data_IF_501768854755
#
_entry.id   IF_501768854755
#
_cell.length_a   1.000
_cell.length_b   1.000
_cell.length_c   1.000
_cell.angle_alpha   90.00
_cell.angle_beta   90.00
_cell.angle_gamma   90.00
#
_symmetry.space_group_name_H-M   'P 1'
#
loop_
_entity.id
_entity.type
_entity.pdbx_description
1 polymer ?
#
# COMPACT_ATOMS: atom_id res chain seq x y z
N UNK A 1 -6.24 26.11 45.63
CA UNK A 1 -6.41 26.17 44.32
C UNK A 1 -5.67 25.32 43.46
N UNK A 2 -6.17 23.55 43.68
CA UNK A 2 -5.64 22.60 42.56
C UNK A 2 -6.33 22.44 41.65
N UNK A 3 -5.38 22.54 40.80
CA UNK A 3 -6.35 22.68 39.31
C UNK A 3 -6.54 21.54 38.95
N UNK A 4 -7.75 20.56 39.26
CA UNK A 4 -8.10 19.32 38.88
C UNK A 4 -7.95 19.49 37.43
N UNK A 5 -7.29 19.22 36.76
CA UNK A 5 -6.83 18.81 34.97
C UNK A 5 -8.02 17.80 35.12
N UNK A 6 -9.26 17.60 34.52
CA UNK A 6 -10.30 16.56 33.94
C UNK A 6 -9.42 16.05 32.93
N UNK A 7 -8.27 15.32 32.96
CA UNK A 7 -7.55 14.86 31.92
C UNK A 7 -8.49 13.71 31.36
N UNK A 8 -9.25 14.25 29.88
CA UNK A 8 -10.11 13.39 29.33
C UNK A 8 -9.80 12.14 28.87
N UNK A 9 -9.91 10.79 29.08
CA UNK A 9 -9.37 9.79 28.22
C UNK A 9 -9.13 10.11 27.09
N UNK A 10 -8.28 9.77 27.14
CA UNK A 10 -7.51 9.94 25.16
C UNK A 10 -8.27 8.81 24.59
N UNK A 11 -8.23 8.65 22.91
CA UNK A 11 -8.72 7.46 21.89
C UNK A 11 -7.92 6.64 22.04
N UNK A 12 -8.33 6.11 22.71
CA UNK A 12 -7.49 4.28 23.51
C UNK A 12 -7.12 3.53 21.30
N UNK A 13 -8.15 4.16 20.17
CA UNK A 13 -7.61 2.99 19.72
C UNK A 13 -6.94 4.16 18.50
N UNK A 14 -6.58 5.37 18.53
CA UNK A 14 -5.88 6.34 18.22
C UNK A 14 -4.70 5.75 17.19
N UNK A 15 -3.87 4.82 18.57
CA UNK A 15 -2.72 4.42 17.66
C UNK A 15 -2.82 3.69 16.47
N UNK A 16 -4.12 2.86 16.31
CA UNK A 16 -4.44 1.76 15.73
C UNK A 16 -4.61 2.31 14.18
N UNK A 17 -5.50 4.00 14.67
CA UNK A 17 -5.85 4.35 13.12
C UNK A 17 -4.44 4.79 12.26
N UNK A 18 -3.80 5.74 13.30
CA UNK A 18 -2.76 6.53 13.32
C UNK A 18 -1.67 5.80 12.66
N UNK A 19 -1.49 4.71 12.49
CA UNK A 19 0.02 3.97 12.11
C UNK A 19 -0.80 3.02 10.95
N UNK A 20 -1.99 2.66 10.67
CA UNK A 20 -2.64 2.33 9.50
C UNK A 20 -2.43 3.22 8.82
N UNK A 21 -3.03 4.71 9.11
CA UNK A 21 -2.91 5.64 8.32
C UNK A 21 -1.52 6.02 7.95
N UNK A 22 -0.63 5.87 8.14
CA UNK A 22 0.90 6.22 7.86
C UNK A 22 1.26 5.08 7.04
N UNK A 23 0.70 3.72 7.38
CA UNK A 23 1.47 2.43 6.62
C UNK A 23 0.96 2.55 4.94
N UNK A 24 -0.43 3.19 4.87
CA UNK A 24 -1.11 3.74 3.71
C UNK A 24 -0.12 4.73 2.56
N UNK A 25 0.02 6.06 3.59
CA UNK A 25 0.61 7.24 3.31
C UNK A 25 2.15 7.07 2.82
N UNK A 26 3.02 6.26 3.66
CA UNK A 26 4.04 6.80 3.76
C UNK A 26 5.22 5.04 3.59
N UNK A 27 4.50 4.44 4.41
CA UNK A 27 5.42 2.75 4.97
C UNK A 27 5.49 2.20 4.07
N UNK A 28 4.20 2.28 3.03
CA UNK A 28 4.04 0.93 2.08
C UNK A 28 4.63 1.51 0.41
N UNK A 29 4.91 2.83 0.70
CA UNK A 29 5.12 3.67 -0.73
C UNK A 29 7.01 2.89 -0.32
N UNK A 30 7.45 3.27 0.93
CA UNK A 30 8.91 3.70 1.47
C UNK A 30 9.38 2.21 0.93
N UNK A 31 8.58 0.80 1.38
CA UNK A 31 8.50 -0.69 0.80
C UNK A 31 8.78 -0.69 -0.50
N UNK A 32 7.43 -0.58 -1.02
CA UNK A 32 7.48 -0.62 -2.67
C UNK A 32 9.01 0.33 -3.46
N UNK A 33 9.47 1.21 -2.97
CA UNK A 33 10.50 2.19 -3.41
C UNK A 33 12.23 1.42 -3.10
N UNK A 34 11.51 0.73 -1.99
CA UNK A 34 12.87 -0.25 -1.58
C UNK A 34 13.26 -1.24 -2.33
N UNK A 35 12.47 -1.87 -2.70
CA UNK A 35 12.66 -2.93 -4.19
C UNK A 35 13.53 -2.06 -5.54
N UNK A 36 13.01 -1.01 -5.87
CA UNK A 36 13.23 -0.89 -7.10
C UNK A 36 14.57 -0.19 -7.05
N UNK A 37 15.50 -0.13 -8.45
CA UNK A 37 14.82 -0.91 -9.09
C UNK A 37 15.17 -2.29 -9.23
N UNK A 38 14.26 -3.78 -9.49
CA UNK A 38 14.91 -4.56 -9.79
C UNK A 38 15.27 -4.89 -11.01
N UNK A 39 16.32 -5.53 -11.28
CA UNK A 39 17.40 -5.72 -12.21
C UNK A 39 17.36 -7.43 -12.70
N UNK A 40 17.13 -7.67 -13.39
CA UNK A 40 17.45 -8.82 -14.13
C UNK A 40 19.15 -9.69 -13.75
N UNK A 41 19.24 -10.70 -14.29
CA UNK A 41 20.85 -11.23 -13.55
C UNK A 41 21.77 -10.92 -15.09
N UNK A 42 21.39 -10.13 -16.06
CA UNK A 42 21.98 -9.36 -16.88
C UNK A 42 22.21 -7.99 -16.95
N UNK A 43 21.28 -7.20 -16.51
CA UNK A 43 21.58 -6.12 -15.76
C UNK A 43 20.58 -5.41 -16.86
N UNK A 44 20.09 -6.12 -17.78
CA UNK A 44 19.62 -5.57 -19.53
C UNK A 44 17.96 -4.88 -18.84
N UNK A 45 17.56 -5.38 -18.44
CA UNK A 45 15.74 -5.24 -17.98
C UNK A 45 16.15 -4.47 -16.59
N UNK A 46 15.03 -3.73 -16.53
CA UNK A 46 14.75 -2.86 -15.34
C UNK A 46 13.49 -3.13 -15.25
N UNK A 47 13.18 -3.29 -13.96
CA UNK A 47 11.62 -3.20 -13.30
C UNK A 47 11.63 -2.07 -12.32
N UNK A 48 10.40 -1.06 -12.12
CA UNK A 48 10.27 -0.09 -11.46
C UNK A 48 8.78 0.05 -10.79
N UNK A 49 9.31 -0.25 -9.55
CA UNK A 49 7.68 0.68 -9.22
C UNK A 49 7.28 1.80 -8.88
N UNK A 50 6.20 2.38 -9.24
CA UNK A 50 6.03 3.69 -9.02
C UNK A 50 5.05 3.64 -7.76
N UNK A 51 5.47 3.46 -6.66
CA UNK A 51 4.95 3.22 -5.44
C UNK A 51 4.22 4.48 -4.99
N UNK A 52 4.31 5.60 -5.27
CA UNK A 52 3.53 6.74 -4.53
C UNK A 52 2.04 7.14 -5.78
N UNK A 53 2.11 5.81 -7.06
CA UNK A 53 0.76 5.94 -7.72
C UNK A 53 0.01 5.24 -7.65
N UNK A 54 0.35 3.64 -6.53
CA UNK A 54 -0.26 2.90 -6.01
C UNK A 54 -1.99 3.29 -5.73
N UNK A 55 -2.65 2.07 -5.93
CA UNK A 55 -4.14 2.61 -5.77
C UNK A 55 -4.51 0.87 -5.53
N UNK A 56 -5.61 1.66 -4.64
CA UNK A 56 -6.80 0.72 -3.44
C UNK A 56 -8.02 0.48 -4.51
N UNK A 57 -8.38 -0.56 -5.01
CA UNK A 57 -9.72 -0.35 -5.68
C UNK A 57 -10.71 -0.56 -3.90
N UNK A 58 -12.09 0.03 -4.70
CA UNK A 58 -13.22 -0.34 -3.47
C UNK A 58 -13.13 -1.76 -2.36
N UNK A 59 -13.41 -2.29 -1.54
CA UNK A 59 -13.62 -3.45 -1.09
C UNK A 59 -14.59 -4.55 -1.59
N UNK A 60 -14.31 -5.50 -1.90
CA UNK A 60 -15.25 -6.38 -2.52
C UNK A 60 -17.03 -6.61 -1.97
N UNK A 61 -16.75 -6.79 -0.68
CA UNK A 61 -17.60 -6.36 0.08
C UNK A 61 -17.63 -6.14 1.24
N UNK A 62 -18.50 -5.28 1.76
CA UNK A 62 -18.72 -4.76 2.78
C UNK A 62 -18.20 -5.67 4.24
N UNK A 63 -17.93 -4.89 5.46
CA UNK A 63 -17.50 -4.89 7.05
C UNK A 63 -18.79 -6.86 7.39
N UNK A 64 -20.01 -6.42 6.99
CA UNK A 64 -21.01 -7.52 7.15
C UNK A 64 -21.19 -8.36 6.66
N UNK A 65 -21.29 -8.13 4.76
CA UNK A 65 -20.75 -9.50 4.03
C UNK A 65 -19.78 -10.44 4.44
N UNK A 66 -18.57 -9.59 4.38
CA UNK A 66 -17.61 -10.01 4.70
C UNK A 66 -17.79 -10.84 5.78
N UNK A 67 -18.01 -10.74 7.02
CA UNK A 67 -18.28 -11.64 8.55
C UNK A 67 -19.42 -12.83 7.77
N UNK A 68 -19.91 -12.38 7.31
CA UNK A 68 -21.52 -13.48 7.01
C UNK A 68 -20.91 -14.66 5.28
N UNK A 69 -19.76 -14.36 4.96
CA UNK A 69 -19.53 -14.95 4.25
C UNK A 69 -18.15 -16.22 4.59
N UNK A 70 -17.73 -15.79 5.97
CA UNK A 70 -16.51 -16.27 6.44
C UNK A 70 -15.62 -15.33 5.57
N UNK A 71 -15.25 -14.33 5.04
CA UNK A 71 -14.49 -13.92 4.04
C UNK A 71 -13.58 -12.88 5.08
N UNK A 72 -12.24 -12.39 4.14
CA UNK A 72 -11.41 -11.28 4.64
C UNK A 72 -11.83 -10.24 3.85
N UNK A 73 -12.47 -9.09 4.88
CA UNK A 73 -12.28 -7.76 4.27
C UNK A 73 -11.40 -6.88 3.84
N UNK A 74 -11.19 -7.10 2.50
CA UNK A 74 -9.60 -6.25 1.92
C UNK A 74 -10.26 -5.26 0.46
N UNK A 75 -9.18 -5.05 0.57
CA UNK A 75 -9.02 -3.83 -1.22
C UNK A 75 -7.71 -4.81 -2.35
N UNK A 76 -7.91 -4.78 -3.07
CA UNK A 76 -6.98 -4.80 -4.10
C UNK A 76 -6.47 -3.88 -4.41
N UNK A 77 -5.06 -4.38 -4.46
CA UNK A 77 -4.02 -3.36 -4.61
C UNK A 77 -3.76 -3.76 -6.15
N UNK A 78 -3.28 -2.35 -6.07
CA UNK A 78 -2.44 -2.05 -8.12
C UNK A 78 -1.00 -0.93 -7.82
N UNK A 79 -0.38 -1.52 -8.78
CA UNK A 79 1.05 -0.94 -8.45
C UNK A 79 1.00 -0.24 -9.96
N UNK A 80 1.18 1.12 -10.34
CA UNK A 80 1.62 1.29 -12.12
C UNK A 80 3.57 0.86 -11.91
N UNK A 81 3.89 0.28 -13.16
CA UNK A 81 5.24 -0.78 -12.64
C UNK A 81 5.95 -0.01 -14.47
N UNK A 82 6.93 0.70 -14.48
CA UNK A 82 7.78 0.12 -15.55
C UNK A 82 8.85 -0.94 -16.02
N UNK A 83 8.61 -1.10 -16.98
CA UNK A 83 10.05 -1.51 -17.28
C UNK A 83 10.58 -1.47 -18.43
N UNK A 84 11.82 -1.22 -18.28
CA UNK A 84 12.81 -0.70 -19.08
C UNK A 84 13.81 -1.77 -19.81
N UNK A 85 13.98 -1.90 -21.44
CA UNK A 85 14.88 -2.74 -21.74
C UNK A 85 15.79 -1.62 -22.16
N UNK A 86 16.99 -1.48 -21.03
CA UNK A 86 18.27 -0.79 -21.95
C UNK A 86 19.34 -1.18 -23.26
N UNK A 87 18.58 -2.51 -23.49
CA UNK A 87 19.88 -2.70 -24.46
C UNK A 87 18.83 -1.70 -26.14
N UNK A 88 17.13 -1.99 -25.76
CA UNK A 88 16.27 -1.13 -26.84
C UNK A 88 16.43 0.49 -26.82
N UNK A 89 16.27 0.23 -25.46
CA UNK A 89 15.64 2.08 -25.17
C UNK A 89 14.20 1.50 -24.79
N UNK A 90 13.34 0.21 -25.07
CA UNK A 90 12.03 0.13 -24.85
C UNK A 90 11.58 0.38 -23.66
N UNK A 91 10.23 1.14 -23.48
CA UNK A 91 10.03 1.51 -21.91
C UNK A 91 8.31 1.12 -22.08
N UNK A 92 7.85 -0.40 -21.31
CA UNK A 92 6.66 -0.24 -21.22
C UNK A 92 6.10 0.21 -19.79
N UNK A 93 5.10 0.43 -19.24
CA UNK A 93 4.27 0.72 -18.46
C UNK A 93 2.88 -0.11 -17.97
N UNK A 94 2.77 -0.25 -17.08
CA UNK A 94 1.64 -1.00 -16.85
C UNK A 94 0.88 -1.16 -15.46
N UNK A 95 -0.33 -1.07 -15.10
CA UNK A 95 -1.00 -1.25 -13.90
C UNK A 95 -0.61 -2.90 -13.35
N UNK A 96 -0.25 -2.91 -12.57
CA UNK A 96 -0.11 -4.15 -12.14
C UNK A 96 -0.68 -4.88 -10.71
N UNK A 97 -1.54 -5.51 -10.65
CA UNK A 97 -2.21 -6.28 -9.58
C UNK A 97 -1.27 -6.81 -8.75
N UNK A 98 -0.69 -6.72 -7.45
CA UNK A 98 0.13 -6.86 -6.30
C UNK A 98 -0.69 -7.76 -5.51
N UNK A 99 -1.94 -7.55 -5.26
CA UNK A 99 -2.72 -8.65 -3.78
C UNK A 99 -3.67 -7.64 -3.41
N UNK A 100 -4.38 -8.61 -2.42
CA UNK A 100 -5.48 -8.15 -1.91
C UNK A 100 -4.77 -7.25 -0.38
N UNK A 101 -5.12 -6.03 0.31
CA UNK A 101 -4.45 -5.88 1.24
C UNK A 101 -5.76 -5.54 2.28
N UNK A 102 -5.62 -6.50 3.34
CA UNK A 102 -6.66 -6.69 4.24
C UNK A 102 -7.08 -5.10 5.14
#
# INVERSE_FOLDING_TARGET
MTNLATTMLPDLIEIQHASFHWFLEEGLIEELNSFSPISDYTGKLELHFLGKDYKLKQPKYDVDESKRRDASYSVQMYVPTRLINKETGEIKEQEVFIGDLP
#
